data_IF_519300464031
#
_entry.id   IF_519300464031
#
_cell.length_a   1.000
_cell.length_b   1.000
_cell.length_c   1.000
_cell.angle_alpha   90.00
_cell.angle_beta   90.00
_cell.angle_gamma   90.00
#
_symmetry.space_group_name_H-M   'P 1'
#
loop_
_entity.id
_entity.type
_entity.pdbx_description
1 polymer ?
#
# COMPACT_ATOMS: atom_id res chain seq x y z
N UNK A 1 -5.08 -10.08 -2.10
CA UNK A 1 -4.05 -8.92 -2.40
C UNK A 1 -3.02 -9.26 -3.50
N UNK A 2 -2.55 -8.35 -4.22
CA UNK A 2 -1.61 -8.54 -5.13
C UNK A 2 0.12 -8.12 -4.51
N UNK A 3 0.19 -7.36 -3.15
CA UNK A 3 1.28 -6.93 -2.93
C UNK A 3 0.82 -6.68 -1.40
N UNK A 4 2.25 -6.77 -0.40
CA UNK A 4 1.79 -6.44 0.73
C UNK A 4 3.51 -5.82 1.57
N UNK A 5 3.61 -4.70 2.44
CA UNK A 5 4.35 -4.83 2.96
C UNK A 5 4.18 -4.59 4.72
N UNK A 6 4.85 -5.40 5.40
CA UNK A 6 4.37 -5.82 6.54
C UNK A 6 5.09 -4.43 7.50
N UNK A 7 5.94 -3.51 7.19
CA UNK A 7 6.23 -2.87 8.22
C UNK A 7 6.94 -1.55 7.43
N UNK A 8 6.65 -0.32 7.66
CA UNK A 8 6.89 0.71 6.87
C UNK A 8 6.87 1.68 8.10
N UNK A 9 7.58 2.99 8.28
CA UNK A 9 7.69 4.79 8.55
C UNK A 9 5.74 5.17 8.30
N UNK A 10 5.08 5.28 9.63
CA UNK A 10 3.98 6.65 9.77
C UNK A 10 4.15 7.64 8.43
N UNK A 11 5.09 8.23 7.95
CA UNK A 11 5.12 9.02 7.35
C UNK A 11 5.49 8.81 5.94
N UNK A 12 5.64 7.08 5.32
CA UNK A 12 6.26 6.26 4.26
C UNK A 12 4.53 7.09 3.41
N UNK A 13 4.45 8.45 2.74
CA UNK A 13 3.07 8.81 2.16
C UNK A 13 2.96 8.34 0.42
N UNK A 14 4.38 7.69 0.21
CA UNK A 14 4.19 7.04 -1.35
C UNK A 14 3.09 6.12 -1.86
N UNK A 15 3.39 5.43 -0.36
CA UNK A 15 2.28 3.61 -0.45
C UNK A 15 0.86 4.53 -0.78
N UNK A 16 0.26 5.63 -1.24
CA UNK A 16 -0.85 6.18 -1.37
C UNK A 16 -0.45 7.05 -2.56
N UNK A 17 0.22 7.40 -3.09
CA UNK A 17 0.63 7.94 -4.23
C UNK A 17 -0.01 7.43 -5.73
N UNK A 18 -0.28 8.14 -6.83
CA UNK A 18 -0.95 7.37 -7.70
C UNK A 18 -0.63 6.17 -8.36
N UNK A 19 0.91 5.91 -8.29
CA UNK A 19 1.32 4.80 -8.21
C UNK A 19 2.25 4.37 -7.01
N UNK A 20 1.18 3.74 -6.19
CA UNK A 20 2.02 3.32 -4.99
C UNK A 20 3.06 2.61 -4.92
N UNK A 21 4.05 3.49 -4.12
CA UNK A 21 5.08 2.45 -3.95
C UNK A 21 5.68 3.37 -2.33
N UNK A 22 6.34 2.50 -1.30
CA UNK A 22 6.89 2.90 -0.27
C UNK A 22 8.41 3.84 -0.65
N UNK A 23 7.99 4.98 -0.04
CA UNK A 23 9.70 5.90 -0.39
C UNK A 23 10.53 5.16 0.60
N UNK A 24 10.23 4.37 1.72
CA UNK A 24 10.94 3.38 2.71
C UNK A 24 11.74 2.56 1.89
N UNK A 25 11.15 2.05 1.54
CA UNK A 25 11.33 0.93 0.47
C UNK A 25 11.18 0.93 -0.98
N UNK A 26 11.96 1.51 -1.85
CA UNK A 26 11.84 1.26 -2.86
C UNK A 26 11.61 0.48 -3.61
N UNK A 27 11.96 -0.80 -3.61
CA UNK A 27 11.55 -2.35 -4.08
C UNK A 27 10.04 -2.34 -3.92
N UNK A 28 9.44 -2.23 -3.04
CA UNK A 28 8.01 -2.63 -2.55
C UNK A 28 6.74 -1.72 -3.65
N UNK A 29 6.13 -1.92 -4.01
CA UNK A 29 5.12 -1.24 -4.76
C UNK A 29 5.27 -1.32 -6.26
N UNK A 30 4.46 -0.60 -7.18
CA UNK A 30 4.10 -0.85 -8.56
C UNK A 30 5.54 0.59 -8.95
N UNK A 31 5.49 0.10 -10.11
CA UNK A 31 6.61 0.70 -10.86
C UNK A 31 5.60 1.65 -12.12
N UNK A 32 3.97 1.09 -12.61
CA UNK A 32 3.54 1.69 -14.14
C UNK A 32 2.19 2.41 -13.34
N UNK A 33 1.86 2.96 -14.11
CA UNK A 33 0.45 3.96 -13.67
C UNK A 33 -0.58 2.55 -13.97
N UNK A 34 -1.85 2.47 -13.26
CA UNK A 34 -3.06 1.96 -12.76
C UNK A 34 -3.77 2.46 -12.59
N UNK A 35 -4.56 1.14 -11.98
CA UNK A 35 -6.21 1.33 -11.28
C UNK A 35 -5.79 0.42 -9.71
N UNK A 36 -5.63 1.04 -8.94
CA UNK A 36 -5.17 0.69 -7.29
C UNK A 36 -5.89 1.38 -6.57
N UNK A 37 -5.91 0.35 -5.12
CA UNK A 37 -6.35 0.14 -4.37
C UNK A 37 -5.19 -0.01 -3.05
N UNK A 38 -4.87 0.47 -2.17
CA UNK A 38 -4.42 1.33 -0.95
C UNK A 38 -5.20 0.86 0.64
N UNK A 39 -4.55 -0.04 1.58
CA UNK A 39 -5.01 -0.19 2.58
C UNK A 39 -3.74 -0.33 3.45
N UNK A 40 -4.00 0.63 4.49
CA UNK A 40 -2.70 0.81 5.64
C UNK A 40 -3.59 0.88 7.16
N UNK A 41 -3.02 -0.46 7.58
CA UNK A 41 -3.44 -0.22 9.44
C UNK A 41 -1.93 0.36 10.62
N UNK A 42 -2.21 0.27 11.68
CA UNK A 42 -0.86 0.19 12.62
C UNK A 42 -0.52 -1.15 12.55
N UNK A 43 0.79 -1.33 12.68
CA UNK A 43 1.11 -2.53 13.30
C UNK A 43 2.59 -2.47 14.12
N UNK A 44 3.27 -2.95 15.21
CA UNK A 44 1.99 -4.51 15.57
C UNK A 44 0.83 -4.12 16.38
N UNK A 45 -0.17 -4.51 16.71
CA UNK A 45 -1.02 -4.85 16.89
C UNK A 45 -1.02 -4.13 18.60
N UNK A 46 -2.23 -3.53 18.93
CA UNK A 46 -2.00 -2.20 19.96
C UNK A 46 -0.79 -1.45 19.59
N UNK A 47 -0.19 -1.03 18.65
CA UNK A 47 1.00 -0.30 18.70
C UNK A 47 0.93 0.61 17.62
N UNK A 48 0.84 1.97 17.71
CA UNK A 48 1.28 2.92 16.63
C UNK A 48 1.95 3.50 15.75
N UNK A 49 3.45 2.15 15.87
CA UNK A 49 5.18 2.80 15.99
C UNK A 49 5.39 2.33 14.12
N UNK A 50 4.67 1.62 13.89
CA UNK A 50 4.51 1.67 12.14
C UNK A 50 3.29 1.30 11.59
N UNK A 51 3.36 1.09 10.03
CA UNK A 51 2.51 0.85 9.10
C UNK A 51 2.28 -0.63 8.83
N UNK A 52 1.64 -1.22 8.46
CA UNK A 52 1.26 -2.28 7.47
C UNK A 52 0.35 -1.50 6.25
N UNK A 53 1.29 -2.73 5.31
CA UNK A 53 0.42 -1.77 3.87
C UNK A 53 -0.09 -3.44 2.87
N UNK A 54 -0.78 -2.78 2.65
CA UNK A 54 -1.62 -3.91 1.58
C UNK A 54 -2.32 -2.87 0.43
N UNK A 55 -1.56 -3.52 -1.11
CA UNK A 55 -2.63 -3.37 -2.76
C UNK A 55 -3.04 -4.16 -2.98
N UNK A 56 -4.30 -3.77 -3.62
CA UNK A 56 -5.10 -4.37 -4.66
C UNK A 56 -4.71 -3.72 -6.48
N UNK A 57 -4.73 -4.39 -7.45
CA UNK A 57 -4.88 -3.56 -8.46
C UNK A 57 -6.45 -4.08 -9.27
N UNK A 58 -7.06 -3.05 -9.57
CA UNK A 58 -8.81 -3.75 -10.32
C UNK A 58 -8.20 -4.44 -11.00
N UNK A 59 -9.37 -5.69 -10.58
CA UNK A 59 -9.50 -6.63 -12.04
C UNK A 59 -10.69 -6.58 -12.76
N UNK A 60 -11.76 -6.29 -12.68
CA UNK A 60 -12.91 -5.98 -13.04
C UNK A 60 -13.73 -4.95 -12.58
N UNK A 61 -14.71 -4.19 -13.19
CA UNK A 61 -15.78 -3.56 -12.86
C UNK A 61 -17.39 -4.02 -13.54
N UNK A 62 -18.06 -4.33 -12.27
CA UNK A 62 -19.62 -4.80 -13.00
C UNK A 62 -20.70 -3.77 -12.18
N UNK A 63 -21.38 -3.07 -13.84
CA UNK A 63 -22.53 -2.95 -13.55
C UNK A 63 -23.67 -3.04 -12.82
N UNK A 64 -24.38 -1.87 -11.95
CA UNK A 64 -25.48 -2.22 -10.77
C UNK A 64 -26.62 -2.85 -11.31
#
# INVERSE_FOLDING_TARGET
MDKALSRTLPGDTGVIDPVPRSAVWPAAGYRAAGHYLTMTTCTPEFSSKYRLVAWGRLAAVRPR
#
